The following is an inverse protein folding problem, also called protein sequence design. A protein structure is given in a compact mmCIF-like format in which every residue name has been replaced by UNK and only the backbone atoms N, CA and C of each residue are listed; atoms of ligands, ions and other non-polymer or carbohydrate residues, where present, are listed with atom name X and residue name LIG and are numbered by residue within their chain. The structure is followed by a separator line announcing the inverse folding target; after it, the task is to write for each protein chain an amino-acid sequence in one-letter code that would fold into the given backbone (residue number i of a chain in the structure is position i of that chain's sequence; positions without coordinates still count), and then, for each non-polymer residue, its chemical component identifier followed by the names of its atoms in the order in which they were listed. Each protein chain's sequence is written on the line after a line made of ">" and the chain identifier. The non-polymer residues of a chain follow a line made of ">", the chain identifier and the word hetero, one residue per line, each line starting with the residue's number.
data_IF_797970226774
#
_entry.id   IF_797970226774
#
_cell.length_a   1.000
_cell.length_b   1.000
_cell.length_c   1.000
_cell.angle_alpha   90.00
_cell.angle_beta   90.00
_cell.angle_gamma   90.00
#
_symmetry.space_group_name_H-M   'P 1'
#
loop_
_entity.id
_entity.type
_entity.pdbx_description
1 polymer ?
#
# COMPACT_ATOMS: atom_id res chain seq x y z
N UNK A 1 8.51 -4.42 -20.13
CA UNK A 1 8.89 -3.31 -19.02
C UNK A 1 7.66 -3.07 -18.63
N UNK A 2 7.29 -3.06 -17.38
CA UNK A 2 5.97 -2.55 -16.86
C UNK A 2 6.75 -1.61 -15.75
N UNK A 3 5.61 -1.47 -14.62
CA UNK A 3 5.81 -0.10 -13.43
C UNK A 3 7.52 0.02 -13.04
N UNK A 4 8.42 -0.55 -13.22
CA UNK A 4 9.76 -0.94 -13.07
C UNK A 4 10.66 0.11 -14.12
N UNK A 5 9.62 1.05 -15.23
CA UNK A 5 10.77 1.96 -16.17
C UNK A 5 9.57 3.26 -15.98
N UNK A 6 9.83 3.98 -15.67
CA UNK A 6 9.06 5.41 -15.65
C UNK A 6 7.90 5.86 -16.91
N UNK A 7 8.37 5.53 -18.27
CA UNK A 7 7.23 5.05 -19.38
C UNK A 7 5.76 4.58 -18.78
N UNK A 8 6.34 3.81 -17.84
CA UNK A 8 4.61 3.48 -17.60
C UNK A 8 3.44 4.44 -16.79
N UNK A 9 4.41 5.43 -16.02
CA UNK A 9 2.77 6.35 -15.61
C UNK A 9 2.40 7.31 -17.12
N UNK A 10 3.22 7.16 -17.78
CA UNK A 10 3.09 8.17 -19.44
C UNK A 10 2.08 7.50 -20.35
N UNK A 11 2.14 6.03 -20.02
CA UNK A 11 1.20 4.94 -20.71
C UNK A 11 0.01 4.65 -20.14
N UNK A 12 -0.37 4.68 -18.54
CA UNK A 12 -1.20 4.77 -17.69
C UNK A 12 -1.97 5.92 -18.02
N UNK A 13 -1.47 7.29 -17.89
CA UNK A 13 -2.32 8.20 -18.12
C UNK A 13 -2.86 8.48 -19.67
N UNK A 14 -2.32 8.02 -20.43
CA UNK A 14 -3.10 7.60 -21.74
C UNK A 14 -4.43 6.76 -22.19
N UNK A 15 -4.17 5.65 -21.15
CA UNK A 15 -5.19 4.83 -21.19
C UNK A 15 -6.32 4.86 -19.84
N UNK A 16 -5.95 5.64 -18.80
CA UNK A 16 -7.32 6.60 -18.09
C UNK A 16 -7.54 8.16 -18.89
N UNK A 17 -6.96 8.71 -19.62
CA UNK A 17 -7.66 9.45 -20.51
C UNK A 17 -8.77 9.21 -21.60
N UNK A 18 -8.18 8.22 -21.90
CA UNK A 18 -9.04 7.13 -23.50
C UNK A 18 -10.40 6.78 -22.09
N UNK A 19 -10.64 6.24 -21.21
CA UNK A 19 -11.07 5.90 -20.28
C UNK A 19 -12.03 6.56 -19.81
N UNK A 20 -11.86 8.32 -19.34
CA UNK A 20 -12.50 9.54 -19.03
C UNK A 20 -13.46 9.79 -20.49
N UNK A 21 -12.71 10.06 -21.61
CA UNK A 21 -13.13 10.69 -22.29
C UNK A 21 -14.59 9.97 -23.39
N UNK A 22 -14.32 7.90 -23.04
CA UNK A 22 -15.30 7.38 -23.36
C UNK A 22 -16.41 6.79 -22.83
N UNK A 23 -16.16 7.07 -21.48
CA UNK A 23 -17.00 6.60 -19.81
C UNK A 23 -17.34 7.36 -19.11
N UNK A 24 -16.72 8.87 -19.52
CA UNK A 24 -16.78 9.83 -17.74
C UNK A 24 -18.19 10.73 -18.23
N UNK A 25 -19.61 10.60 -19.13
CA UNK A 25 -20.68 10.70 -19.27
C UNK A 25 -21.49 10.23 -18.27
N UNK A 26 -21.18 8.82 -18.09
CA UNK A 26 -21.72 8.16 -17.19
C UNK A 26 -21.28 7.92 -15.77
N UNK A 27 -19.39 7.38 -15.38
CA UNK A 27 -19.62 6.73 -14.76
C UNK A 27 -18.58 8.06 -13.53
N UNK A 28 -19.27 8.48 -12.66
CA UNK A 28 -18.91 9.63 -11.52
C UNK A 28 -17.91 9.06 -10.55
N UNK A 29 -17.36 7.81 -10.24
CA UNK A 29 -16.53 7.64 -9.14
C UNK A 29 -15.75 6.70 -9.75
N UNK A 30 -14.43 7.33 -9.75
CA UNK A 30 -12.92 6.76 -10.61
C UNK A 30 -12.03 6.24 -9.18
N UNK A 31 -11.44 4.73 -9.74
CA UNK A 31 -10.50 4.32 -8.98
C UNK A 31 -9.34 4.02 -9.76
N UNK A 32 -8.33 4.76 -9.35
CA UNK A 32 -7.30 4.80 -10.70
C UNK A 32 -6.18 3.09 -10.60
N UNK A 33 -5.72 3.25 -9.26
CA UNK A 33 -5.04 1.44 -9.02
C UNK A 33 -5.97 1.10 -7.75
N UNK A 34 -6.50 -0.45 -8.30
CA UNK A 34 -6.78 -0.79 -6.63
C UNK A 34 -5.40 -1.84 -6.06
N UNK A 35 -5.35 -1.91 -4.63
CA UNK A 35 -4.11 -2.31 -4.16
C UNK A 35 -2.93 -2.14 -4.36
N UNK A 36 -2.55 -0.76 -4.94
CA UNK A 36 -1.61 -1.15 -5.37
C UNK A 36 0.12 -0.93 -4.74
N UNK A 37 -0.39 -1.03 -3.11
CA UNK A 37 1.02 -1.50 -2.63
C UNK A 37 0.69 -3.03 -2.10
N UNK A 38 -0.51 -4.00 -2.53
CA UNK A 38 -0.24 -5.83 -2.73
C UNK A 38 0.10 -6.00 -3.74
N UNK A 39 -0.30 -5.01 -5.14
CA UNK A 39 0.43 -5.73 -6.50
C UNK A 39 2.04 -5.30 -6.15
N UNK A 40 2.51 -5.06 -5.89
CA UNK A 40 4.30 -3.94 -5.69
C UNK A 40 4.48 -5.09 -4.98
N UNK A 41 3.63 -5.78 -4.15
CA UNK A 41 4.61 -6.74 -2.76
C UNK A 41 4.57 -8.11 -3.65
N UNK A 42 3.32 -8.52 -3.95
CA UNK A 42 2.90 -9.91 -4.65
C UNK A 42 4.13 -9.87 -5.72
N UNK A 43 4.06 -9.19 -6.92
CA UNK A 43 4.70 -9.29 -8.02
C UNK A 43 6.14 -8.85 -7.56
N UNK A 44 6.94 -8.12 -7.28
CA UNK A 44 7.97 -7.36 -7.26
C UNK A 44 8.87 -7.67 -5.91
N UNK A 45 8.11 -8.33 -5.17
CA UNK A 45 9.03 -8.93 -3.75
C UNK A 45 9.06 -10.30 -3.33
N UNK A 46 7.55 -11.49 -4.04
CA UNK A 46 7.20 -12.54 -4.01
C UNK A 46 7.12 -13.07 -5.56
N UNK A 47 7.20 -14.11 -5.49
CA UNK A 47 6.36 -15.00 -6.76
C UNK A 47 5.28 -15.50 -6.63
N UNK A 48 4.28 -14.53 -6.07
CA UNK A 48 2.64 -15.11 -5.86
C UNK A 48 1.80 -14.20 -7.09
N UNK A 49 2.52 -13.49 -7.31
CA UNK A 49 1.38 -12.26 -8.86
C UNK A 49 2.32 -12.25 -9.95
N UNK A 50 1.85 -11.85 -11.17
CA UNK A 50 2.98 -11.89 -12.07
C UNK A 50 3.06 -10.01 -11.58
N UNK A 51 4.62 -10.27 -12.41
CA UNK A 51 5.58 -10.88 -13.22
C UNK A 51 6.47 -11.94 -12.61
N UNK A 52 6.33 -11.40 -10.88
CA UNK A 52 6.90 -12.84 -9.96
C UNK A 52 8.51 -12.47 -9.90
N UNK A 53 8.62 -11.25 -9.91
CA UNK A 53 10.47 -11.09 -9.44
C UNK A 53 10.33 -10.94 -8.22
N UNK A 54 11.86 -11.41 -7.76
CA UNK A 54 12.13 -11.50 -6.75
C UNK A 54 13.83 -11.95 -5.95
N UNK A 55 14.24 -11.83 -4.75
CA UNK A 55 15.46 -11.96 -4.21
C UNK A 55 15.36 -13.44 -3.91
N UNK A 56 16.58 -14.45 -4.65
CA UNK A 56 16.75 -15.32 -4.05
C UNK A 56 17.02 -15.66 -2.30
N UNK A 57 16.16 -16.72 -2.17
CA UNK A 57 16.95 -17.30 -0.65
C UNK A 57 15.79 -16.80 0.64
N UNK A 58 14.58 -16.29 -0.08
CA UNK A 58 13.54 -16.15 1.17
C UNK A 58 12.94 -17.52 0.38
N UNK A 59 12.33 -18.26 1.69
CA UNK A 59 12.04 -19.79 1.27
C UNK A 59 10.50 -19.85 1.18
N UNK A 60 9.47 -18.57 1.18
CA UNK A 60 8.06 -18.29 1.64
C UNK A 60 7.71 -17.60 0.57
N UNK A 61 8.85 -16.84 -0.33
CA UNK A 61 8.89 -15.88 -1.37
C UNK A 61 8.36 -16.39 -2.65
N UNK A 62 8.71 -17.61 -2.80
CA UNK A 62 8.61 -19.12 -4.37
C UNK A 62 9.69 -18.94 -4.91
N UNK A 63 9.77 -19.47 -6.07
CA UNK A 63 11.04 -19.69 -6.73
C UNK A 63 10.84 -18.94 -7.74
N UNK A 64 11.86 -17.34 -6.95
CA UNK A 64 12.16 -16.34 -7.96
C UNK A 64 13.36 -16.54 -9.12
N UNK A 65 13.33 -16.15 -10.03
CA UNK A 65 14.53 -16.42 -11.18
C UNK A 65 15.12 -15.08 -11.69
N UNK A 66 14.53 -14.29 -11.10
CA UNK A 66 15.34 -12.78 -11.46
C UNK A 66 14.75 -11.75 -10.08
N UNK A 67 15.19 -10.68 -10.45
CA UNK A 67 14.73 -9.25 -9.67
C UNK A 67 15.19 -9.49 -8.22
N UNK A 68 15.05 -8.09 -7.52
CA UNK A 68 15.59 -7.40 -6.37
C UNK A 68 14.24 -7.04 -5.30
N UNK A 69 13.84 -7.77 -4.41
CA UNK A 69 13.14 -7.66 -3.52
C UNK A 69 13.23 -6.77 -2.69
N UNK A 70 14.68 -6.11 -2.59
CA UNK A 70 15.17 -4.91 -1.61
C UNK A 70 15.16 -3.40 -2.12
N UNK A 71 14.17 -3.73 -3.58
CA UNK A 71 14.30 -2.41 -4.08
C UNK A 71 13.40 -2.25 -5.16
N UNK A 72 12.93 -2.97 -6.13
CA UNK A 72 11.71 -3.22 -7.33
C UNK A 72 10.69 -2.91 -6.71
N UNK A 73 10.25 -3.17 -5.08
CA UNK A 73 9.17 -2.73 -4.75
C UNK A 73 8.83 -1.40 -4.48
N UNK A 74 9.98 -0.89 -4.11
CA UNK A 74 10.11 0.52 -3.95
C UNK A 74 10.14 1.71 -5.32
N UNK A 75 10.38 1.24 -6.26
CA UNK A 75 10.73 1.86 -7.77
C UNK A 75 8.82 1.77 -8.15
N UNK A 76 8.41 0.33 -7.66
CA UNK A 76 7.39 0.03 -8.55
C UNK A 76 6.15 0.95 -7.79
N UNK A 77 6.09 1.07 -6.29
CA UNK A 77 5.26 1.85 -5.47
C UNK A 77 5.46 3.28 -6.03
N UNK A 78 6.38 3.72 -6.41
CA UNK A 78 6.76 5.14 -6.73
C UNK A 78 6.50 5.60 -7.96
N UNK A 79 6.44 4.43 -9.07
CA UNK A 79 5.88 4.96 -10.22
C UNK A 79 4.56 4.95 -10.17
N UNK A 80 3.96 3.93 -9.03
CA UNK A 80 2.41 3.83 -9.23
C UNK A 80 1.72 4.73 -8.62
N UNK A 81 2.64 5.49 -7.71
CA UNK A 81 1.98 6.99 -7.06
C UNK A 81 1.87 8.09 -7.72
N UNK A 82 2.88 8.07 -8.76
CA UNK A 82 3.13 9.21 -10.07
C UNK A 82 2.44 8.40 -10.91
N UNK A 83 2.22 7.88 -11.03
CA UNK A 83 0.83 7.45 -12.42
C UNK A 83 -0.29 7.74 -11.95
N UNK A 84 -0.57 7.40 -10.74
CA UNK A 84 -1.87 8.31 -9.82
C UNK A 84 -2.32 9.34 -10.14
N UNK A 85 -1.25 10.30 -9.31
CA UNK A 85 -1.47 11.60 -9.14
C UNK A 85 -0.97 12.53 -10.40
N UNK A 86 -0.80 11.82 -11.80
CA UNK A 86 -0.73 12.84 -13.32
C UNK A 86 -2.05 12.17 -13.54
N UNK A 87 -2.64 10.99 -13.69
CA UNK A 87 -3.61 11.16 -13.60
C UNK A 87 -5.32 11.61 -13.25
N UNK A 88 -5.10 11.71 -11.72
CA UNK A 88 -5.86 13.04 -11.38
C UNK A 88 -5.71 14.32 -11.21
N UNK A 89 -4.69 14.34 -11.95
CA UNK A 89 -4.12 16.13 -12.37
C UNK A 89 -4.80 15.84 -13.93
N UNK A 90 -4.99 15.05 -14.63
CA UNK A 90 -5.40 14.87 -15.95
C UNK A 90 -6.89 15.09 -15.43
N UNK A 91 -7.34 14.06 -14.92
CA UNK A 91 -9.29 14.16 -14.73
C UNK A 91 -9.40 15.62 -14.13
N UNK A 92 -8.81 16.03 -12.41
CA UNK A 92 -9.41 17.07 -12.05
C UNK A 92 -9.55 18.35 -13.59
N UNK A 93 -8.22 18.64 -13.95
CA UNK A 93 -8.09 19.82 -15.00
C UNK A 93 -8.89 19.63 -16.38
N UNK A 94 -8.93 18.19 -16.83
CA UNK A 94 -9.95 17.75 -18.33
C UNK A 94 -11.26 17.49 -18.04
N UNK A 95 -11.65 16.74 -16.81
CA UNK A 95 -12.29 16.03 -17.04
C UNK A 95 -13.99 16.48 -16.00
N UNK A 96 -12.93 16.65 -14.93
CA UNK A 96 -14.06 16.60 -13.53
C UNK A 96 -15.40 17.89 -13.77
N UNK A 97 -15.18 19.34 -14.14
CA UNK A 97 -15.68 20.18 -14.03
C UNK A 97 -17.10 19.86 -14.75
N UNK A 98 -17.05 19.20 -16.10
CA UNK A 98 -17.86 18.85 -17.20
C UNK A 98 -18.83 17.79 -16.81
N UNK A 99 -18.05 16.37 -16.19
CA UNK A 99 -18.37 14.84 -15.89
C UNK A 99 -18.89 14.97 -14.27
N UNK A 100 -18.51 16.04 -13.73
CA UNK A 100 -19.22 15.69 -12.51
C UNK A 100 -18.56 15.05 -11.32
N UNK A 101 -17.93 14.33 -11.88
CA UNK A 101 -17.35 12.91 -10.97
C UNK A 101 -15.99 13.41 -9.74
N UNK A 102 -15.66 11.93 -9.39
CA UNK A 102 -14.58 12.11 -8.20
C UNK A 102 -13.58 10.74 -8.72
N UNK A 103 -12.19 11.18 -8.42
CA UNK A 103 -10.67 10.30 -8.26
C UNK A 103 -10.25 9.86 -7.07
N UNK A 104 -10.39 8.84 -6.97
CA UNK A 104 -9.12 8.17 -5.66
C UNK A 104 -8.36 6.99 -6.40
N UNK A 105 -7.98 6.02 -5.16
CA UNK A 105 -7.34 5.22 -5.14
C UNK A 105 -7.71 4.28 -4.25
N UNK A 106 -7.82 2.68 -4.22
CA UNK A 106 -8.08 2.05 -3.35
C UNK A 106 -7.10 1.78 -2.84
N UNK A 107 -6.44 1.08 -1.55
CA UNK A 107 -5.73 0.50 -0.73
C UNK A 107 -6.01 -0.80 -0.22
N UNK A 108 -5.14 -1.50 -0.33
CA UNK A 108 -5.17 -3.11 0.22
C UNK A 108 -4.99 -2.41 1.81
N UNK A 109 -5.48 -3.17 3.34
CA UNK A 109 -5.80 -2.83 4.07
C UNK A 109 -5.53 -4.20 5.32
N UNK A 110 -4.84 -4.33 6.14
CA UNK A 110 -4.80 -5.21 7.38
C UNK A 110 -4.40 -4.28 8.30
N UNK A 111 -5.26 -4.52 9.52
CA UNK A 111 -5.03 -3.96 11.05
C UNK A 111 -3.76 -4.71 11.82
N UNK A 112 -2.87 -3.35 12.36
CA UNK A 112 -1.45 -3.80 12.87
C UNK A 112 -2.21 -3.58 13.93
N UNK A 113 -2.65 -4.58 15.57
CA UNK A 113 -2.77 -4.43 16.73
C UNK A 113 -0.96 -4.52 17.02
N UNK A 114 -0.36 -3.90 17.89
CA UNK A 114 0.54 -4.10 18.43
C UNK A 114 0.13 -5.52 19.69
N UNK A 115 1.51 -6.00 20.30
CA UNK A 115 1.08 -7.52 20.52
C UNK A 115 0.98 -6.98 21.97
N UNK A 116 1.91 -5.99 22.45
CA UNK A 116 1.81 -5.72 24.01
C UNK A 116 1.79 -4.28 24.10
N UNK A 117 1.68 -3.58 25.15
CA UNK A 117 2.03 -2.25 25.17
C UNK A 117 2.75 -1.51 25.59
N UNK A 118 4.36 -2.52 25.31
CA UNK A 118 5.59 -1.85 25.24
C UNK A 118 5.93 -0.76 24.32
N UNK A 119 6.65 -0.12 24.45
CA UNK A 119 6.66 1.40 23.62
C UNK A 119 7.49 0.72 22.14
N UNK A 120 8.18 -0.56 22.31
CA UNK A 120 8.55 -1.61 20.95
C UNK A 120 7.53 -1.70 19.78
N UNK A 121 6.77 -2.55 20.56
CA UNK A 121 5.53 -3.02 19.40
C UNK A 121 5.02 -2.14 19.59
N UNK A 122 4.47 -1.03 20.02
CA UNK A 122 3.85 0.40 19.40
C UNK A 122 4.55 0.52 18.29
N UNK A 123 5.55 1.00 18.53
CA UNK A 123 6.60 1.63 16.88
C UNK A 123 6.59 0.33 16.17
N UNK A 124 6.46 -0.89 16.28
CA UNK A 124 6.44 -1.67 15.40
C UNK A 124 5.01 -1.63 14.39
N UNK A 125 3.99 -1.32 15.45
CA UNK A 125 3.08 -1.67 14.70
C UNK A 125 2.77 0.08 13.70
N UNK A 126 3.06 0.91 14.72
CA UNK A 126 3.23 1.79 13.31
C UNK A 126 4.08 1.96 12.03
N UNK A 127 5.37 1.59 12.37
CA UNK A 127 5.87 1.11 11.27
C UNK A 127 5.48 0.49 9.79
N UNK A 128 4.65 -0.66 10.67
CA UNK A 128 4.21 -1.60 10.07
C UNK A 128 2.76 -0.78 8.96
N UNK A 129 2.16 -0.49 9.81
CA UNK A 129 1.08 0.65 8.88
C UNK A 129 1.38 1.47 8.01
N UNK A 130 2.69 2.46 8.40
CA UNK A 130 3.29 2.88 7.36
C UNK A 130 3.69 2.64 6.49
N UNK A 131 4.64 1.32 5.97
CA UNK A 131 4.76 0.22 5.05
C UNK A 131 3.72 -0.05 4.13
N UNK A 132 2.58 0.26 4.92
CA UNK A 132 1.58 -0.40 4.29
C UNK A 132 0.70 0.79 3.64
N UNK A 133 -0.03 1.39 4.33
CA UNK A 133 -1.35 2.40 3.99
C UNK A 133 -0.27 3.85 3.99
N UNK A 134 0.71 3.81 4.92
CA UNK A 134 1.47 5.71 4.89
C UNK A 134 2.14 5.86 3.69
N UNK A 135 2.66 4.63 3.21
CA UNK A 135 3.31 4.85 2.16
C UNK A 135 2.64 5.83 0.76
N UNK A 136 1.39 5.06 0.16
CA UNK A 136 0.40 6.53 -0.53
C UNK A 136 -0.41 7.28 0.33
N UNK A 137 -0.54 7.37 1.20
CA UNK A 137 -1.44 8.04 1.92
C UNK A 137 -0.66 9.88 2.38
N UNK A 138 0.77 9.17 2.99
CA UNK A 138 1.50 10.34 3.92
C UNK A 138 1.96 11.31 2.28
N UNK A 139 2.18 10.68 1.19
CA UNK A 139 2.85 11.60 0.58
C UNK A 139 1.19 12.25 -0.09
N UNK A 140 0.19 11.70 -0.19
CA UNK A 140 -1.09 12.40 -0.90
C UNK A 140 -1.55 13.45 0.24
N UNK A 141 -1.17 13.21 1.04
CA UNK A 141 -1.69 14.32 2.34
C UNK A 141 -0.64 15.53 2.34
N UNK A 142 0.34 14.91 2.32
CA UNK A 142 1.98 15.94 2.74
C UNK A 142 2.69 16.02 2.28
N UNK A 143 2.59 15.39 1.05
CA UNK A 143 3.67 15.38 -0.15
C UNK A 143 5.02 15.00 0.20
N UNK A 144 5.33 14.19 0.92
CA UNK A 144 6.79 13.38 1.11
C UNK A 144 5.67 11.61 2.11
N UNK A 145 7.15 10.64 1.85
CA UNK A 145 6.62 9.73 2.56
C UNK A 145 6.81 9.36 4.23
N UNK A 146 6.25 8.54 4.30
CA UNK A 146 6.48 8.62 6.30
C UNK A 146 7.92 9.01 6.70
N UNK A 147 8.14 9.01 7.67
CA UNK A 147 9.34 9.59 8.49
C UNK A 147 10.11 7.97 9.04
N UNK A 148 9.15 7.31 9.37
CA UNK A 148 9.80 5.75 9.90
C UNK A 148 10.17 5.04 8.59
N UNK A 149 9.55 5.19 7.29
CA UNK A 149 9.58 4.81 5.91
C UNK A 149 11.21 5.08 5.48
N UNK A 150 11.56 6.26 5.66
CA UNK A 150 12.78 7.17 5.22
C UNK A 150 14.15 6.57 6.02
N UNK A 151 13.45 6.71 7.53
CA UNK A 151 14.26 5.67 7.74
C UNK A 151 14.64 4.54 8.39
N UNK A 152 13.75 3.61 8.28
CA UNK A 152 13.99 2.19 8.05
C UNK A 152 14.34 1.51 6.23
N UNK A 153 13.69 1.94 5.31
CA UNK A 153 13.98 1.57 4.10
C UNK A 153 15.23 1.92 3.63
N UNK A 154 16.09 3.33 3.80
CA UNK A 154 17.71 3.59 3.92
C UNK A 154 17.45 3.93 2.67
N UNK A 155 18.53 4.22 1.59
CA UNK A 155 18.67 4.52 0.32
C UNK A 155 18.01 3.78 -1.04
N UNK A 156 17.09 2.97 -0.31
CA UNK A 156 16.34 2.13 -1.40
C UNK A 156 14.85 2.50 -1.56
N UNK A 157 14.61 4.05 -0.63
CA UNK A 157 13.47 4.65 -1.18
C UNK A 157 13.24 5.67 -2.45
N UNK A 158 13.11 5.62 -3.20
CA UNK A 158 12.68 6.52 -4.00
C UNK A 158 12.67 8.04 -3.38
N UNK A 159 13.14 9.31 -3.87
CA UNK A 159 12.77 10.61 -2.91
C UNK A 159 11.32 11.20 -4.28
N UNK A 160 10.68 12.03 -3.52
CA UNK A 160 9.72 12.51 -4.41
C UNK A 160 10.48 14.08 -4.29
N UNK A 161 10.71 14.11 -5.78
CA UNK A 161 11.06 15.88 -6.55
C UNK A 161 9.93 16.83 -5.95
N UNK A 162 10.39 18.41 -5.77
CA UNK A 162 9.25 19.38 -5.36
C UNK A 162 8.04 18.97 -6.29
N UNK A 163 8.29 19.14 -7.57
CA UNK A 163 7.09 18.85 -8.38
C UNK A 163 6.26 17.64 -8.46
N UNK A 164 7.05 16.39 -8.18
CA UNK A 164 5.93 15.24 -7.75
C UNK A 164 5.22 15.62 -6.46
N UNK A 165 6.54 15.81 -5.52
CA UNK A 165 5.28 16.59 -4.32
C UNK A 165 4.11 17.23 -4.75
N UNK A 166 4.26 18.06 -5.07
CA UNK A 166 2.88 18.97 -5.06
C UNK A 166 2.18 18.48 -5.92
N UNK A 167 2.90 17.64 -7.08
CA UNK A 167 0.92 16.81 -7.68
C UNK A 167 0.70 15.66 -7.14
N UNK A 168 1.51 15.50 -6.20
CA UNK A 168 0.85 13.60 -5.64
C UNK A 168 -0.21 14.62 -4.42
N UNK A 169 0.34 15.72 -3.85
CA UNK A 169 -0.58 16.37 -2.64
C UNK A 169 -1.59 16.49 -3.17
N UNK A 170 -2.86 16.30 -2.83
CA UNK A 170 -4.26 16.30 -2.86
C UNK A 170 -4.59 15.46 -4.34
N UNK A 171 -3.69 14.43 -4.80
CA UNK A 171 -4.42 13.75 -6.05
C UNK A 171 -5.52 12.88 -5.68
N UNK A 172 -6.42 13.10 -4.40
CA UNK A 172 -7.68 12.17 -4.59
C UNK A 172 -8.45 12.70 -3.95
N UNK A 173 -9.89 12.91 -4.44
CA UNK A 173 -11.18 13.42 -3.83
C UNK A 173 -11.83 12.11 -2.76
N UNK A 174 -11.41 11.31 -2.69
CA UNK A 174 -11.44 10.03 -1.83
C UNK A 174 -10.61 9.11 -1.52
N UNK A 175 -10.79 8.17 -0.77
CA UNK A 175 -9.97 6.82 -0.57
C UNK A 175 -10.61 5.36 -0.22
N UNK A 176 -10.18 5.03 -1.35
CA UNK A 176 -11.04 3.43 -1.29
C UNK A 176 -10.29 2.62 -0.15
N UNK A 177 -10.88 1.65 0.80
CA UNK A 177 -10.03 1.19 1.89
C UNK A 177 -10.32 -0.36 1.93
N UNK A 178 -9.95 -0.97 1.16
CA UNK A 178 -9.87 -2.92 0.79
C UNK A 178 -9.78 -3.35 2.65
N UNK A 179 -10.33 -3.65 3.35
CA UNK A 179 -10.45 -4.04 4.69
C UNK A 179 -10.63 -4.74 4.93
N UNK A 180 -9.68 -5.94 5.00
CA UNK A 180 -9.57 -7.95 4.97
C UNK A 180 -9.31 -8.42 6.32
N UNK A 181 -8.46 -7.95 7.21
CA UNK A 181 -8.08 -8.53 8.24
C UNK A 181 -7.15 -7.87 9.28
N UNK A 182 -6.93 -8.54 10.47
CA UNK A 182 -5.92 -8.19 11.14
C UNK A 182 -4.66 -9.20 11.99
N UNK A 183 -3.46 -8.51 12.15
CA UNK A 183 -2.62 -9.06 13.45
C UNK A 183 -2.02 -8.44 14.27
N UNK A 184 -1.71 -9.37 15.47
CA UNK A 184 -0.87 -8.77 16.14
C UNK A 184 0.27 -8.19 15.49
N UNK A 185 1.75 -7.44 16.29
CA UNK A 185 2.87 -6.84 15.83
C UNK A 185 3.66 -6.51 17.03
N UNK A 186 4.92 -6.76 16.85
CA UNK A 186 5.80 -7.12 17.19
C UNK A 186 7.26 -6.50 16.48
N UNK A 187 8.17 -5.91 17.94
CA UNK A 187 9.39 -5.64 17.36
C UNK A 187 10.20 -6.91 16.89
N UNK A 188 10.85 -6.89 15.69
CA UNK A 188 11.34 -8.13 15.56
C UNK A 188 12.24 -8.06 14.33
N UNK A 189 13.74 -8.31 14.38
CA UNK A 189 14.97 -7.86 13.62
C UNK A 189 14.97 -8.88 12.40
N UNK A 190 14.09 -9.45 11.19
CA UNK A 190 14.85 -10.72 10.42
C UNK A 190 15.99 -10.35 9.87
N UNK A 191 17.04 -9.26 9.80
CA UNK A 191 18.01 -9.19 9.36
C UNK A 191 19.03 -10.00 10.29
N UNK A 192 18.67 -9.48 11.53
CA UNK A 192 19.83 -10.09 12.20
C UNK A 192 19.38 -11.75 12.44
N UNK A 193 18.37 -12.49 12.78
CA UNK A 193 17.84 -13.20 13.24
C UNK A 193 17.63 -14.56 12.22
N UNK A 194 16.94 -14.39 10.87
CA UNK A 194 16.94 -15.39 9.85
C UNK A 194 17.48 -15.10 8.61
N UNK A 195 18.01 -13.76 8.19
CA UNK A 195 18.05 -13.83 7.09
C UNK A 195 18.80 -12.38 6.98
N UNK A 196 20.45 -13.13 7.13
CA UNK A 196 21.97 -11.60 7.42
C UNK A 196 22.24 -11.67 6.38
N UNK A 197 21.75 -12.34 4.89
CA UNK A 197 22.33 -12.31 3.82
C UNK A 197 21.35 -11.51 2.23
N UNK A 198 20.09 -11.26 3.10
CA UNK A 198 19.30 -11.06 1.87
C UNK A 198 18.64 -9.17 2.25
N UNK A 199 18.29 -8.85 0.95
CA UNK A 199 17.09 -7.43 1.27
C UNK A 199 16.16 -7.68 0.92
N UNK A 200 14.62 -7.28 1.40
CA UNK A 200 13.49 -7.45 1.12
C UNK A 200 12.64 -6.38 1.85
N UNK A 201 12.25 -5.56 0.82
CA UNK A 201 11.23 -4.67 1.60
C UNK A 201 9.99 -4.88 3.18
N UNK A 202 9.85 -5.99 3.20
CA UNK A 202 8.84 -6.84 3.82
C UNK A 202 9.85 -7.00 4.93
N UNK A 203 10.90 -6.92 5.49
CA UNK A 203 11.49 -7.29 6.45
C UNK A 203 12.18 -5.52 7.04
N UNK A 204 12.07 -4.36 6.27
CA UNK A 204 12.56 -3.37 6.53
C UNK A 204 11.95 -2.24 7.75
N UNK A 205 10.62 -3.05 8.01
CA UNK A 205 9.65 -2.14 9.12
C UNK A 205 10.10 -2.88 10.31
N UNK A 206 10.89 -3.81 10.20
CA UNK A 206 11.46 -4.39 11.63
C UNK A 206 10.29 -4.95 12.29
N UNK A 207 9.65 -5.67 12.28
CA UNK A 207 8.08 -5.87 12.40
C UNK A 207 7.90 -7.09 12.31
N UNK A 208 7.62 -7.75 13.32
CA UNK A 208 7.09 -9.57 12.95
C UNK A 208 5.77 -9.83 12.89
N UNK A 209 4.70 -10.69 12.56
CA UNK A 209 3.49 -10.25 12.68
C UNK A 209 3.14 -12.03 13.36
N UNK A 210 1.64 -11.53 14.29
CA UNK A 210 1.17 -12.81 14.98
C UNK A 210 0.27 -13.17 14.41
N UNK A 211 -1.15 -14.42 14.84
CA UNK A 211 -2.32 -14.20 14.40
C UNK A 211 -3.03 -14.32 16.31
N UNK A 212 -1.97 -14.44 17.03
CA UNK A 212 -2.32 -14.96 18.57
C UNK A 212 -1.54 -14.42 19.77
N UNK A 213 -2.07 -13.84 20.51
CA UNK A 213 -1.82 -13.17 21.90
C UNK A 213 -2.46 -13.97 23.06
N UNK A 214 -1.33 -14.90 24.07
CA UNK A 214 -1.53 -15.43 24.96
C UNK A 214 -2.65 -16.37 25.09
N UNK A 215 -1.85 -17.43 23.24
CA UNK A 215 -2.67 -18.38 23.23
C UNK A 215 -4.54 -18.38 22.21
N UNK A 216 -4.85 -16.42 22.36
CA UNK A 216 -6.04 -16.34 22.10
C UNK A 216 -6.13 -15.63 20.62
N UNK A 217 -6.73 -16.14 19.39
CA UNK A 217 -6.35 -15.35 18.36
C UNK A 217 -7.08 -14.35 18.51
N UNK A 218 -6.38 -13.34 17.17
CA UNK A 218 -7.33 -12.11 17.26
C UNK A 218 -8.54 -11.85 16.93
N UNK A 219 -9.06 -12.96 15.51
CA UNK A 219 -9.89 -13.38 14.93
C UNK A 219 -10.65 -15.01 14.91
N UNK A 220 -11.59 -15.33 13.73
CA UNK A 220 -12.01 -16.67 13.26
C UNK A 220 -11.38 -16.80 12.00
N UNK A 221 -10.49 -17.92 11.90
CA UNK A 221 -10.04 -17.84 10.80
C UNK A 221 -8.34 -18.99 10.94
N UNK A 222 -8.09 -19.04 9.99
CA UNK A 222 -6.62 -19.26 10.02
C UNK A 222 -5.39 -18.97 9.17
N UNK A 223 -5.74 -17.94 8.29
CA UNK A 223 -4.99 -16.89 7.68
C UNK A 223 -5.27 -16.08 7.48
N UNK A 224 -6.67 -15.45 6.91
CA UNK A 224 -6.89 -14.49 7.09
C UNK A 224 -8.26 -14.51 8.26
N UNK A 225 -8.10 -13.84 9.35
CA UNK A 225 -8.82 -13.46 10.31
C UNK A 225 -9.92 -12.78 10.22
N UNK A 226 -11.41 -13.32 10.16
CA UNK A 226 -12.16 -12.32 10.25
C UNK A 226 -12.22 -11.75 11.63
N UNK A 227 -12.19 -10.06 11.35
CA UNK A 227 -11.80 -9.54 12.84
C UNK A 227 -13.06 -8.38 12.65
N UNK A 228 -14.46 -8.07 12.96
CA UNK A 228 -14.90 -7.01 12.36
C UNK A 228 -14.98 -5.68 13.05
N UNK A 229 -14.14 -5.88 14.04
CA UNK A 229 -13.74 -4.12 14.45
C UNK A 229 -12.70 -3.76 14.36
N UNK A 230 -12.16 -4.43 12.73
CA UNK A 230 -11.49 -3.15 12.73
C UNK A 230 -11.43 -2.43 11.51
N UNK A 231 -12.82 -2.33 11.27
CA UNK A 231 -13.38 -1.52 9.98
C UNK A 231 -13.33 0.01 11.06
N UNK A 232 -13.85 -0.48 12.41
CA UNK A 232 -13.91 0.79 13.00
C UNK A 232 -12.22 1.39 13.27
N UNK A 233 -11.57 0.87 13.66
CA UNK A 233 -9.95 1.29 14.07
C UNK A 233 -9.82 2.15 12.80
N UNK A 234 -9.72 1.17 11.77
CA UNK A 234 -9.29 1.48 10.33
C UNK A 234 -10.24 3.40 9.80
N UNK A 235 -11.08 3.29 10.73
CA UNK A 235 -12.01 4.42 10.10
C UNK A 235 -11.59 5.14 11.09
N UNK A 236 -11.08 5.09 12.44
CA UNK A 236 -10.87 6.07 13.51
C UNK A 236 -9.71 6.43 12.64
N UNK A 237 -8.84 5.72 12.71
CA UNK A 237 -7.47 5.63 12.19
C UNK A 237 -7.28 7.00 10.97
N UNK A 238 -7.86 6.72 9.61
CA UNK A 238 -8.23 7.67 9.08
C UNK A 238 -8.85 9.13 9.15
N UNK A 239 -9.59 9.51 10.09
CA UNK A 239 -10.50 10.47 10.94
C UNK A 239 -9.52 11.27 11.60
N UNK A 240 -8.59 10.79 12.58
CA UNK A 240 -7.25 11.20 13.43
C UNK A 240 -6.11 11.71 12.15
N UNK A 241 -5.56 10.80 11.61
CA UNK A 241 -4.34 11.22 11.11
C UNK A 241 -4.45 11.90 9.57
N UNK A 242 -5.89 11.61 8.42
CA UNK A 242 -6.13 12.14 7.77
C UNK A 242 -7.15 12.82 7.30
N UNK A 243 -7.53 13.60 8.71
CA UNK A 243 -8.32 14.60 8.86
C UNK A 243 -10.03 14.67 8.40
N UNK A 244 -10.24 12.68 8.39
CA UNK A 244 -11.34 12.31 8.39
C UNK A 244 -11.78 13.00 6.66
N UNK A 245 -10.58 12.64 5.98
CA UNK A 245 -11.11 12.46 4.59
C UNK A 245 -11.71 11.66 4.12
N UNK A 246 -13.56 11.71 3.16
CA UNK A 246 -14.13 11.05 2.45
C UNK A 246 -13.03 9.60 1.79
N UNK A 247 -14.01 8.57 2.35
CA UNK A 247 -13.47 7.18 2.72
C UNK A 247 -14.59 6.39 1.93
N UNK A 248 -14.24 4.94 1.17
CA UNK A 248 -15.00 4.40 1.01
C UNK A 248 -14.68 2.84 1.36
N UNK A 249 -15.22 2.00 2.14
CA UNK A 249 -14.86 0.44 2.44
C UNK A 249 -15.01 -0.18 0.74
N UNK A 250 -13.98 -0.37 0.13
CA UNK A 250 -14.10 -0.90 -1.35
C UNK A 250 -14.10 -2.39 -1.52
N UNK A 251 -13.40 -2.77 -0.47
CA UNK A 251 -13.56 -4.54 -0.26
C UNK A 251 -13.46 -5.07 0.91
N UNK A 252 -14.00 -6.10 1.32
CA UNK A 252 -14.46 -6.81 2.52
C UNK A 252 -14.89 -8.06 2.73
N UNK A 253 -14.51 -8.87 3.50
CA UNK A 253 -15.17 -10.26 3.03
C UNK A 253 -14.25 -11.36 3.92
N UNK A 254 -14.36 -12.55 3.51
CA UNK A 254 -13.65 -13.83 4.00
C UNK A 254 -13.63 -14.76 3.07
N UNK A 255 -12.51 -15.37 2.66
CA UNK A 255 -12.57 -16.48 2.18
C UNK A 255 -12.71 -18.20 2.99
N UNK A 256 -14.08 -18.39 2.42
CA UNK A 256 -14.43 -19.65 2.76
C UNK A 256 -13.78 -20.65 1.35
N UNK A 257 -12.93 -21.49 1.85
CA UNK A 257 -12.79 -23.08 1.09
C UNK A 257 -14.28 -23.92 1.57
N UNK A 258 -15.33 -23.78 0.75
CA UNK A 258 -15.90 -24.44 1.01
C UNK A 258 -15.72 -25.80 0.63
#
# INVERSE_FOLDING_TARGET
>A
MGPLNYTFVEDFVIYANTCFAAFGDRVKYWITFDEPNDYAGLGYATNQNPPGRCTTGIENYGKCWEGDSGTEPYIVRHHLLLAHAETAHLYKTRYQESQNGSIGIALWHRWFEPLTNTSSDLAASQRATDFLLGWFLDPIFYGDYPASMKEYAGDGLPELSSEESAKVKGSVDFIGLNVITAFYVYEYDFYEEDYPNTTCYYLDPKAAMTGERDNVSIGVGNHDYAVPWIIRKTLEYIKYKYHNFPSYITQTGEWNHI
#
